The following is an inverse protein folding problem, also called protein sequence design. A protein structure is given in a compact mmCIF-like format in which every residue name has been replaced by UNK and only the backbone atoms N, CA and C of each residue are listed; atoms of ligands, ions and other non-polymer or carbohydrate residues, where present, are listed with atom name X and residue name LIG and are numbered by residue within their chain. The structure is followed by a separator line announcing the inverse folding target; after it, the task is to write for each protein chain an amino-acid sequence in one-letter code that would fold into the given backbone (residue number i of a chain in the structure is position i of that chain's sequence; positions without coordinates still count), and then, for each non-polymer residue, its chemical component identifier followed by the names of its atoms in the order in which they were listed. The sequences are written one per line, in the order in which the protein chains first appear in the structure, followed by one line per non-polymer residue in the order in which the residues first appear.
data_IF_409905087009
#
_entry.id   IF_409905087009
#
_cell.length_a   1.000
_cell.length_b   1.000
_cell.length_c   1.000
_cell.angle_alpha   90.00
_cell.angle_beta   90.00
_cell.angle_gamma   90.00
#
_symmetry.space_group_name_H-M   'P 1'
#
loop_
_entity.id
_entity.type
_entity.pdbx_description
1 polymer ?
#
# COMPACT_ATOMS: atom_id res chain seq x y z
N UNK A 1 15.80 -11.22 1.50
CA UNK A 1 15.91 -11.61 -0.05
C UNK A 1 15.69 -10.53 -0.75
N UNK A 2 17.03 -10.27 -1.37
CA UNK A 2 17.26 -9.23 -2.23
C UNK A 2 16.80 -9.35 -3.96
N UNK A 3 15.96 -8.16 -4.57
CA UNK A 3 15.63 -8.41 -6.13
C UNK A 3 15.68 -7.86 -6.68
N UNK A 4 15.54 -7.34 -8.54
CA UNK A 4 15.72 -6.32 -9.08
C UNK A 4 14.77 -6.43 -10.18
N UNK A 5 13.31 -5.73 -10.61
CA UNK A 5 12.57 -6.15 -11.58
C UNK A 5 13.07 -5.34 -12.86
N UNK A 6 13.36 -5.87 -13.65
CA UNK A 6 14.12 -5.77 -15.07
C UNK A 6 13.06 -5.13 -16.01
N UNK A 7 11.63 -5.84 -15.95
CA UNK A 7 10.54 -5.42 -17.27
C UNK A 7 9.63 -5.73 -16.32
N UNK A 8 8.13 -5.25 -17.26
CA UNK A 8 7.23 -5.67 -16.78
C UNK A 8 6.41 -5.77 -18.26
N UNK A 9 5.74 -7.08 -18.87
CA UNK A 9 5.24 -6.83 -20.24
C UNK A 9 3.55 -7.10 -19.74
N UNK A 10 2.66 -6.56 -19.87
CA UNK A 10 1.53 -6.02 -20.31
C UNK A 10 0.74 -6.81 -21.72
N UNK A 11 -0.40 -7.84 -21.88
CA UNK A 11 -0.17 -8.05 -23.30
C UNK A 11 -1.03 -7.13 -24.09
N UNK A 12 -0.81 -6.71 -25.05
CA UNK A 12 -0.95 -5.68 -25.97
C UNK A 12 -2.75 -5.44 -26.39
N UNK A 13 -3.32 -6.60 -25.72
CA UNK A 13 -4.80 -6.17 -26.26
C UNK A 13 -5.07 -5.35 -24.80
N UNK A 14 -4.58 -4.79 -24.12
CA UNK A 14 -5.08 -4.16 -23.11
C UNK A 14 -4.84 -2.39 -23.77
N UNK A 15 -5.38 -1.26 -23.43
CA UNK A 15 -5.03 -0.32 -23.74
C UNK A 15 -3.40 -0.06 -23.36
N UNK A 16 -3.23 1.19 -24.18
CA UNK A 16 -1.82 1.63 -23.74
C UNK A 16 -1.73 2.55 -22.62
N UNK A 17 -2.20 3.04 -22.47
CA UNK A 17 -2.68 4.42 -21.45
C UNK A 17 -3.07 3.77 -19.96
N UNK A 18 -4.33 2.82 -20.13
CA UNK A 18 -4.04 1.98 -19.10
C UNK A 18 -3.16 0.94 -18.52
N UNK A 19 -2.23 0.19 -19.26
CA UNK A 19 -1.04 -0.42 -19.00
C UNK A 19 0.26 0.65 -18.46
N UNK A 20 0.19 1.89 -19.07
CA UNK A 20 1.18 3.07 -18.59
C UNK A 20 1.23 3.64 -17.15
N UNK A 21 -0.67 3.65 -16.98
CA UNK A 21 -1.02 3.96 -15.63
C UNK A 21 -1.07 2.84 -14.93
N UNK A 22 -1.47 1.71 -14.80
CA UNK A 22 -0.62 0.55 -14.48
C UNK A 22 0.63 0.66 -13.39
N UNK A 23 1.48 0.53 -14.52
CA UNK A 23 3.04 0.27 -14.49
C UNK A 23 3.00 1.83 -13.45
N UNK A 24 2.96 3.03 -13.82
CA UNK A 24 3.25 3.87 -12.98
C UNK A 24 2.21 4.34 -11.29
N UNK A 25 1.51 3.53 -11.17
CA UNK A 25 0.45 2.97 -10.16
C UNK A 25 0.84 2.26 -9.43
N UNK A 26 1.83 1.09 -9.53
CA UNK A 26 2.84 0.19 -8.93
C UNK A 26 4.33 0.55 -8.95
N UNK A 27 4.24 1.64 -9.13
CA UNK A 27 6.37 2.58 -8.49
C UNK A 27 7.24 2.57 -9.86
N UNK A 28 6.41 1.62 -10.48
CA UNK A 28 7.75 1.42 -11.91
C UNK A 28 7.32 2.87 -13.26
N UNK A 29 8.95 2.27 -13.53
CA UNK A 29 8.51 3.67 -14.55
C UNK A 29 7.92 3.36 -16.51
N UNK A 30 7.78 3.97 -16.67
CA UNK A 30 7.02 3.98 -17.92
C UNK A 30 8.06 4.41 -19.27
N UNK A 31 9.05 5.25 -18.62
CA UNK A 31 9.95 6.01 -19.77
C UNK A 31 10.71 5.50 -21.04
N UNK A 32 10.46 3.78 -20.97
CA UNK A 32 11.39 2.90 -21.59
C UNK A 32 10.38 2.17 -21.91
N UNK A 33 9.03 2.49 -22.85
CA UNK A 33 8.02 1.51 -23.09
C UNK A 33 8.59 1.35 -24.75
N UNK A 34 8.37 -0.34 -25.01
CA UNK A 34 8.16 -0.95 -26.05
C UNK A 34 7.11 -1.89 -26.49
N UNK A 35 6.31 -1.32 -27.51
CA UNK A 35 5.33 -2.25 -28.03
C UNK A 35 4.98 -3.44 -29.20
N UNK A 36 4.95 -4.56 -29.09
CA UNK A 36 4.50 -5.45 -29.99
C UNK A 36 3.29 -5.69 -30.43
N UNK A 37 3.33 -6.74 -30.93
CA UNK A 37 1.72 -7.01 -31.36
C UNK A 37 1.30 -7.67 -30.21
N UNK A 38 2.31 -8.80 -29.24
CA UNK A 38 1.38 -9.49 -28.11
C UNK A 38 1.85 -8.53 -26.61
N UNK A 39 2.89 -8.07 -26.59
CA UNK A 39 3.14 -7.23 -25.39
C UNK A 39 3.72 -5.91 -25.38
N UNK A 40 3.25 -4.82 -24.77
CA UNK A 40 3.81 -3.69 -24.35
C UNK A 40 4.66 -3.55 -22.98
N UNK A 41 5.63 -3.51 -23.49
CA UNK A 41 7.20 -3.95 -22.84
C UNK A 41 7.59 -2.59 -22.11
N UNK A 42 7.62 -2.61 -20.15
CA UNK A 42 8.15 -1.36 -19.20
C UNK A 42 8.97 -2.07 -18.97
N UNK A 43 10.94 -1.51 -19.53
CA UNK A 43 11.77 -1.60 -18.80
C UNK A 43 12.28 -0.75 -17.73
N UNK A 44 12.40 -1.58 -16.62
CA UNK A 44 13.19 -1.21 -15.26
C UNK A 44 14.65 -0.89 -15.21
N UNK A 45 15.02 -1.67 -15.61
CA UNK A 45 16.53 -2.22 -15.26
C UNK A 45 16.92 -2.90 -16.40
N UNK A 46 18.60 -2.92 -16.65
CA UNK A 46 19.13 -3.90 -17.69
C UNK A 46 19.78 -5.09 -17.36
N UNK A 47 19.71 -6.06 -18.29
CA UNK A 47 20.24 -7.22 -17.65
C UNK A 47 21.99 -7.19 -17.00
N UNK A 48 22.56 -6.11 -17.53
CA UNK A 48 24.04 -6.14 -17.50
C UNK A 48 23.88 -4.99 -16.15
N UNK A 49 22.95 -4.27 -15.84
CA UNK A 49 22.84 -3.09 -14.44
C UNK A 49 22.48 -4.42 -13.52
N UNK A 50 21.75 -5.44 -13.62
CA UNK A 50 21.68 -6.26 -12.46
C UNK A 50 22.94 -7.31 -12.45
N UNK A 51 23.30 -7.42 -13.51
CA UNK A 51 24.55 -8.45 -13.31
C UNK A 51 25.69 -8.01 -12.34
N UNK A 52 26.18 -6.15 -12.85
CA UNK A 52 26.77 -5.63 -12.14
C UNK A 52 26.90 -5.75 -11.08
N UNK A 53 25.52 -5.46 -10.17
CA UNK A 53 25.51 -5.90 -8.99
C UNK A 53 25.32 -7.01 -8.39
N UNK A 54 25.63 -8.07 -8.62
CA UNK A 54 25.56 -9.52 -8.38
C UNK A 54 24.29 -10.33 -8.77
N UNK A 55 23.19 -9.32 -9.18
CA UNK A 55 21.95 -10.15 -9.77
C UNK A 55 21.94 -11.31 -10.81
N UNK A 56 22.49 -12.21 -10.91
CA UNK A 56 22.75 -12.94 -12.07
C UNK A 56 21.72 -14.10 -12.24
N UNK A 57 20.66 -14.18 -11.59
CA UNK A 57 19.95 -15.14 -11.88
C UNK A 57 18.65 -14.95 -12.52
N UNK A 58 17.59 -14.67 -13.48
CA UNK A 58 16.70 -13.93 -13.91
C UNK A 58 15.19 -14.81 -13.83
N UNK A 59 14.41 -14.77 -13.87
CA UNK A 59 13.27 -15.54 -14.05
C UNK A 59 12.35 -14.59 -14.32
N UNK A 60 11.61 -15.49 -15.31
CA UNK A 60 9.88 -14.66 -15.83
C UNK A 60 8.75 -15.20 -14.65
N UNK A 61 8.18 -14.60 -14.31
CA UNK A 61 6.95 -14.84 -13.84
C UNK A 61 5.34 -14.24 -14.13
N UNK A 62 4.61 -15.35 -14.49
CA UNK A 62 3.31 -15.19 -14.89
C UNK A 62 2.30 -14.67 -14.47
N UNK A 63 1.42 -14.00 -14.39
CA UNK A 63 0.70 -13.02 -13.28
C UNK A 63 -0.80 -12.60 -13.87
N UNK A 64 -2.18 -12.63 -13.46
CA UNK A 64 -3.11 -12.15 -13.50
C UNK A 64 -4.11 -13.63 -14.52
N UNK A 65 -5.11 -13.58 -14.14
CA UNK A 65 -6.13 -14.52 -14.17
C UNK A 65 -6.34 -14.97 -15.59
N UNK A 66 -5.37 -14.32 -16.51
CA UNK A 66 -5.49 -15.16 -17.94
C UNK A 66 -3.94 -14.90 -18.19
N UNK A 67 -3.09 -14.87 -17.29
CA UNK A 67 -1.18 -14.73 -17.72
C UNK A 67 -1.32 -13.93 -18.76
N UNK A 68 -1.62 -12.83 -18.96
CA UNK A 68 -1.91 -11.54 -19.14
C UNK A 68 -0.83 -10.15 -18.71
N UNK A 69 0.01 -10.50 -18.37
CA UNK A 69 1.37 -10.25 -17.67
C UNK A 69 2.21 -10.64 -17.05
N UNK A 70 3.47 -10.64 -17.31
CA UNK A 70 4.64 -11.03 -17.05
C UNK A 70 5.23 -10.24 -16.47
N UNK A 71 6.22 -10.54 -15.53
CA UNK A 71 7.51 -9.68 -14.70
C UNK A 71 8.46 -10.46 -14.89
N UNK A 72 10.01 -9.60 -15.33
CA UNK A 72 11.23 -10.45 -15.58
C UNK A 72 12.15 -9.48 -14.63
N UNK A 73 12.46 -10.89 -13.29
CA UNK A 73 12.96 -10.53 -12.06
C UNK A 73 14.52 -10.90 -12.02
N UNK A 74 15.72 -10.25 -11.75
CA UNK A 74 16.54 -10.36 -10.80
C UNK A 74 16.87 -11.01 -9.80
N UNK A 75 17.39 -11.78 -9.23
CA UNK A 75 18.24 -11.93 -7.91
C UNK A 75 19.49 -12.57 -7.98
N UNK A 76 20.13 -12.83 -6.53
CA UNK A 76 21.24 -13.14 -6.35
C UNK A 76 20.97 -14.66 -6.32
N UNK A 77 22.00 -15.54 -7.29
CA UNK A 77 22.13 -17.12 -6.88
C UNK A 77 21.38 -17.90 -5.33
N UNK A 78 22.49 -16.97 -4.32
CA UNK A 78 22.47 -17.28 -3.14
C UNK A 78 20.92 -17.01 -1.85
N UNK A 79 20.40 -16.26 -3.06
CA UNK A 79 18.74 -15.96 -2.70
C UNK A 79 17.92 -16.74 -3.31
N UNK A 80 18.08 -17.84 -4.21
CA UNK A 80 17.28 -18.25 -4.78
C UNK A 80 16.20 -19.60 -3.99
N UNK A 81 15.18 -19.07 -4.15
CA UNK A 81 14.35 -19.88 -3.45
C UNK A 81 13.90 -21.13 -3.66
N UNK A 82 13.93 -22.11 -2.56
CA UNK A 82 14.31 -23.53 -3.13
C UNK A 82 12.73 -23.55 -3.53
N UNK A 83 12.72 -23.86 -4.87
CA UNK A 83 11.59 -23.74 -5.72
C UNK A 83 11.38 -25.64 -5.51
N UNK A 84 10.56 -26.09 -4.32
CA UNK A 84 9.44 -27.23 -4.48
C UNK A 84 8.44 -26.54 -5.25
N UNK A 85 8.48 -26.84 -6.50
CA UNK A 85 7.05 -27.17 -7.44
C UNK A 85 6.58 -25.42 -7.63
N UNK A 86 6.94 -24.91 -8.37
CA UNK A 86 6.09 -23.55 -9.29
C UNK A 86 5.33 -22.29 -8.24
N UNK A 87 5.36 -22.42 -6.67
CA UNK A 87 4.77 -21.61 -6.13
C UNK A 87 5.59 -20.63 -5.90
N UNK A 88 6.98 -20.16 -5.54
CA UNK A 88 7.81 -19.67 -4.91
C UNK A 88 8.69 -18.33 -5.92
N UNK A 89 8.06 -18.56 -7.16
CA UNK A 89 8.58 -17.30 -8.22
C UNK A 89 7.17 -16.33 -8.74
N UNK A 90 6.31 -17.12 -8.59
CA UNK A 90 4.50 -16.56 -8.74
C UNK A 90 4.34 -15.88 -7.22
N UNK A 91 4.53 -15.92 -6.13
CA UNK A 91 4.73 -15.60 -4.99
C UNK A 91 5.93 -14.60 -4.99
N UNK A 92 7.02 -14.77 -5.29
CA UNK A 92 8.02 -13.45 -5.19
C UNK A 92 7.49 -12.54 -6.00
N UNK A 93 7.03 -12.71 -7.10
CA UNK A 93 6.40 -11.69 -8.34
C UNK A 93 5.14 -10.87 -7.72
N UNK A 94 4.22 -11.71 -7.19
CA UNK A 94 2.95 -11.10 -6.49
C UNK A 94 3.33 -10.38 -5.13
N UNK A 95 4.51 -10.59 -4.65
CA UNK A 95 4.90 -10.02 -3.33
C UNK A 95 5.52 -8.66 -3.90
N UNK A 96 5.65 -8.70 -5.00
CA UNK A 96 6.96 -7.21 -5.63
C UNK A 96 5.45 -6.58 -6.29
N UNK A 97 4.10 -7.04 -6.71
CA UNK A 97 3.09 -6.67 -7.42
C UNK A 97 1.90 -5.82 -6.26
N UNK A 98 1.69 -6.88 -5.65
CA UNK A 98 0.48 -7.00 -4.47
C UNK A 98 0.87 -6.75 -3.18
N UNK A 99 2.16 -6.28 -3.25
CA UNK A 99 2.80 -5.94 -1.29
C UNK A 99 3.17 -7.18 -0.95
N UNK A 100 3.91 -6.99 0.29
CA UNK A 100 4.58 -7.75 1.22
C UNK A 100 4.00 -8.89 1.67
N UNK A 101 4.15 -10.33 1.87
CA UNK A 101 3.21 -11.12 3.13
C UNK A 101 4.41 -10.44 4.35
N UNK A 102 4.99 -9.74 4.41
CA UNK A 102 6.05 -9.64 5.72
C UNK A 102 6.21 -8.05 5.88
N UNK A 103 6.52 -7.52 7.16
CA UNK A 103 7.57 -6.16 7.18
C UNK A 103 8.29 -5.47 6.34
N UNK A 104 8.48 -4.78 6.11
CA UNK A 104 9.93 -4.65 5.45
C UNK A 104 11.05 -4.60 6.26
N UNK A 105 12.26 -4.87 5.66
CA UNK A 105 13.38 -4.91 6.39
C UNK A 105 13.53 -3.43 7.49
N UNK A 106 12.79 -2.57 7.07
CA UNK A 106 13.10 -1.02 8.04
C UNK A 106 12.35 -1.19 8.86
N UNK A 107 11.25 -1.66 8.56
CA UNK A 107 9.93 -2.03 9.47
C UNK A 107 10.07 -2.82 10.70
N UNK A 108 10.40 -3.73 10.17
CA UNK A 108 10.89 -4.82 11.30
C UNK A 108 12.42 -4.65 11.89
N UNK A 109 12.68 -3.75 11.45
CA UNK A 109 13.84 -3.40 12.74
C UNK A 109 13.49 -2.54 13.65
N UNK A 110 12.14 -1.12 13.04
CA UNK A 110 11.36 -0.61 14.50
C UNK A 110 10.92 -1.32 15.33
N UNK A 111 9.92 -2.55 14.48
CA UNK A 111 9.69 -3.43 15.95
C UNK A 111 10.85 -3.97 16.87
N UNK A 112 11.74 -4.89 16.12
CA UNK A 112 13.03 -4.86 16.81
C UNK A 112 13.50 -4.08 18.01
N UNK A 113 13.48 -3.01 17.79
CA UNK A 113 14.36 -1.55 18.39
C UNK A 113 13.05 -1.42 19.49
N UNK A 114 12.08 -1.17 18.99
CA UNK A 114 11.09 -0.51 20.18
C UNK A 114 9.73 -1.55 20.55
N UNK A 115 9.51 -2.80 19.76
CA UNK A 115 8.57 -3.28 20.44
C UNK A 115 7.87 -4.02 21.31
N UNK A 116 9.13 -3.83 22.34
CA UNK A 116 8.95 -3.78 23.70
C UNK A 116 8.57 -2.62 24.99
N UNK A 117 8.45 -1.86 23.77
CA UNK A 117 8.47 -0.71 24.64
C UNK A 117 6.54 0.12 24.84
N UNK A 118 6.09 0.13 26.07
CA UNK A 118 4.84 0.51 26.29
C UNK A 118 4.10 2.01 25.86
N UNK A 119 2.84 1.67 25.47
CA UNK A 119 2.87 3.21 24.47
C UNK A 119 1.85 3.98 25.75
N UNK A 120 2.35 5.35 25.48
CA UNK A 120 1.56 6.66 26.36
C UNK A 120 1.19 6.71 25.57
N UNK A 121 0.51 7.05 24.12
CA UNK A 121 0.03 7.78 23.51
C UNK A 121 -0.62 7.42 21.72
N UNK A 122 -1.88 7.19 21.99
CA UNK A 122 -2.23 6.55 19.71
C UNK A 122 -3.47 8.10 19.76
N UNK A 123 -2.99 8.89 18.69
CA UNK A 123 -3.47 9.36 17.98
C UNK A 123 -3.83 9.39 16.54
N UNK A 124 -5.33 9.06 16.36
CA UNK A 124 -5.48 8.49 14.60
C UNK A 124 -5.77 9.92 13.84
N UNK A 125 -4.65 10.00 12.86
CA UNK A 125 -4.56 11.21 11.84
C UNK A 125 -5.39 10.61 10.90
N UNK A 126 -6.25 11.78 10.09
CA UNK A 126 -7.02 11.49 8.57
C UNK A 126 -6.48 12.97 8.16
N UNK A 127 -6.06 12.30 6.78
CA UNK A 127 -5.35 13.74 6.04
C UNK A 127 -6.28 13.45 4.66
N UNK A 128 -7.16 14.83 4.14
CA UNK A 128 -7.85 14.38 3.16
C UNK A 128 -6.54 14.43 1.87
N UNK A 129 -7.29 13.40 0.40
CA UNK A 129 -6.91 12.93 -0.06
C UNK A 129 -6.00 13.91 -1.35
N UNK A 130 -4.59 14.31 -1.84
CA UNK A 130 -4.48 14.96 -2.56
C UNK A 130 -5.60 15.82 -4.09
N UNK A 131 -4.87 16.68 -4.22
CA UNK A 131 -5.56 17.18 -5.47
C UNK A 131 -5.20 16.61 -7.18
N UNK A 132 -4.31 15.89 -6.73
CA UNK A 132 -3.36 15.03 -7.97
C UNK A 132 -4.32 13.71 -7.83
N UNK A 133 -4.41 13.16 -6.52
CA UNK A 133 -5.03 12.16 -6.37
C UNK A 133 -6.56 11.82 -6.98
N UNK A 134 -7.27 13.12 -6.13
CA UNK A 134 -8.58 13.48 -6.71
C UNK A 134 -8.82 13.63 -8.18
N UNK A 135 -8.03 14.43 -8.68
CA UNK A 135 -7.84 14.13 -10.39
C UNK A 135 -7.55 13.12 -10.89
N UNK A 136 -6.71 12.24 -10.16
CA UNK A 136 -6.68 10.82 -11.01
C UNK A 136 -8.20 10.24 -10.72
N UNK A 137 -8.21 10.22 -9.65
CA UNK A 137 -10.11 9.44 -9.10
C UNK A 137 -10.80 9.97 -10.29
N UNK A 138 -10.85 10.66 -10.37
CA UNK A 138 -11.75 11.63 -11.23
C UNK A 138 -12.14 10.94 -12.73
N UNK A 139 -10.74 11.23 -13.01
CA UNK A 139 -10.39 10.83 -14.41
C UNK A 139 -10.78 8.85 -14.66
N UNK A 140 -10.02 8.10 -13.66
CA UNK A 140 -10.32 7.20 -13.70
C UNK A 140 -11.69 6.41 -13.86
N UNK A 141 -12.12 7.21 -13.18
CA UNK A 141 -13.84 6.55 -12.64
C UNK A 141 -14.76 7.49 -13.58
N UNK A 142 -14.42 7.92 -14.71
CA UNK A 142 -15.35 8.66 -16.01
C UNK A 142 -16.06 9.68 -15.20
N UNK A 143 -15.57 10.31 -14.09
CA UNK A 143 -16.60 11.54 -13.51
C UNK A 143 -17.01 11.09 -12.21
N UNK A 144 -17.38 9.51 -12.55
CA UNK A 144 -17.95 8.95 -10.86
C UNK A 144 -18.20 9.44 -9.58
N UNK A 145 -16.31 9.82 -9.33
CA UNK A 145 -16.09 10.02 -8.01
C UNK A 145 -16.23 11.50 -7.83
N UNK A 146 -16.31 12.57 -8.78
CA UNK A 146 -16.88 13.82 -8.78
C UNK A 146 -18.25 13.89 -8.60
N UNK A 147 -19.02 13.02 -9.06
CA UNK A 147 -20.47 13.28 -8.94
C UNK A 147 -21.23 12.69 -7.41
N UNK A 148 -20.03 11.43 -7.06
CA UNK A 148 -20.53 11.10 -5.59
C UNK A 148 -20.16 11.99 -4.66
N UNK A 149 -18.80 12.71 -4.87
CA UNK A 149 -18.55 13.36 -3.04
C UNK A 149 -19.29 14.75 -3.46
N UNK A 150 -19.93 15.33 -4.99
CA UNK A 150 -21.20 16.19 -4.77
C UNK A 150 -22.11 15.77 -3.89
N UNK A 151 -22.56 14.75 -3.72
CA UNK A 151 -23.53 14.06 -3.15
C UNK A 151 -23.37 13.28 -1.57
N UNK A 152 -22.10 13.43 -1.68
CA UNK A 152 -21.94 12.97 -0.23
C UNK A 152 -21.69 13.70 0.82
N UNK A 153 -21.74 12.99 2.25
CA UNK A 153 -21.94 14.02 3.32
C UNK A 153 -20.44 14.37 3.52
N UNK A 154 -19.30 14.09 2.67
CA UNK A 154 -18.38 14.19 2.67
C UNK A 154 -17.34 15.12 1.75
N UNK A 155 -16.74 16.05 2.38
CA UNK A 155 -16.22 16.68 1.32
C UNK A 155 -14.61 16.44 0.26
N UNK A 156 -13.92 15.62 1.03
CA UNK A 156 -13.42 14.52 0.18
C UNK A 156 -12.95 13.14 1.06
N UNK A 157 -12.00 12.14 0.37
CA UNK A 157 -11.77 11.13 0.78
C UNK A 157 -10.53 11.09 1.54
N UNK A 158 -10.32 10.44 2.95
CA UNK A 158 -9.26 10.33 3.76
C UNK A 158 -8.24 9.19 3.40
N UNK A 159 -6.86 9.54 3.95
CA UNK A 159 -6.12 8.66 4.34
C UNK A 159 -5.90 8.73 5.54
N UNK A 160 -6.13 7.39 6.10
CA UNK A 160 -5.67 7.74 7.89
C UNK A 160 -4.38 6.93 7.92
N UNK A 161 -3.80 7.66 9.32
CA UNK A 161 -2.72 6.55 9.64
C UNK A 161 -2.37 7.03 11.36
N UNK A 162 -1.91 6.30 12.23
CA UNK A 162 -1.69 6.21 13.40
C UNK A 162 -0.48 7.28 14.13
N UNK A 163 -0.33 7.85 14.99
CA UNK A 163 1.01 8.64 15.78
C UNK A 163 0.99 7.96 17.21
N UNK A 164 1.91 6.46 17.12
CA UNK A 164 2.15 5.94 18.51
C UNK A 164 3.62 6.44 19.32
N UNK A 165 2.96 7.38 20.12
CA UNK A 165 4.09 7.76 21.24
C UNK A 165 4.55 6.01 22.08
N UNK A 166 5.43 6.59 22.27
CA UNK A 166 6.12 5.08 23.28
C UNK A 166 6.52 5.27 24.71
N UNK A 167 6.55 5.00 25.75
CA UNK A 167 7.13 5.89 26.98
C UNK A 167 8.68 5.98 27.04
N UNK A 168 9.28 5.87 26.12
CA UNK A 168 11.09 6.11 25.57
C UNK A 168 11.11 7.76 24.66
N UNK A 169 9.34 8.09 24.84
CA UNK A 169 8.90 9.37 24.12
C UNK A 169 9.79 9.60 22.84
N UNK A 170 9.83 8.29 22.37
CA UNK A 170 9.86 7.93 20.56
C UNK A 170 8.49 7.95 19.68
N UNK A 171 7.96 8.76 18.77
CA UNK A 171 6.60 8.61 18.30
C UNK A 171 6.97 7.57 16.97
N UNK A 172 5.99 6.89 16.79
CA UNK A 172 5.86 5.81 15.44
C UNK A 172 4.95 6.53 14.65
N UNK A 173 4.90 6.71 13.84
CA UNK A 173 4.16 7.13 12.49
C UNK A 173 3.32 5.77 11.90
N UNK A 174 2.21 4.80 12.01
CA UNK A 174 2.24 3.74 11.21
C UNK A 174 0.60 4.13 10.32
N UNK A 175 1.05 3.25 8.75
CA UNK A 175 -0.29 3.49 7.96
C UNK A 175 -0.34 2.61 7.08
N UNK A 176 -1.61 1.98 6.71
CA UNK A 176 -1.55 0.88 5.81
C UNK A 176 -1.69 1.81 4.25
N UNK A 177 -0.75 1.34 3.34
CA UNK A 177 -0.78 1.76 1.96
C UNK A 177 -1.18 0.14 1.23
N UNK A 178 -0.21 0.07 -0.34
CA UNK A 178 0.22 -1.06 -0.81
C UNK A 178 0.74 -2.14 0.51
N UNK A 179 1.52 -1.32 1.56
CA UNK A 179 2.54 -2.40 2.78
C UNK A 179 1.78 -1.46 3.99
N UNK A 180 1.84 -2.47 4.95
CA UNK A 180 2.11 -1.35 6.03
C UNK A 180 3.35 -0.40 6.07
N UNK A 181 3.50 0.64 6.34
CA UNK A 181 4.10 1.54 6.63
C UNK A 181 4.85 1.82 8.11
N UNK A 182 5.77 2.23 8.49
CA UNK A 182 6.14 2.52 10.10
C UNK A 182 7.23 3.22 9.31
N UNK A 183 7.43 4.45 10.24
CA UNK A 183 8.54 5.75 10.39
C UNK A 183 8.68 6.21 11.59
N UNK A 184 10.40 6.51 12.59
CA UNK A 184 10.26 6.60 13.61
C UNK A 184 10.11 7.99 13.33
N UNK A 185 9.04 8.97 13.44
CA UNK A 185 9.07 10.50 13.65
C UNK A 185 10.31 11.33 14.04
N UNK A 186 10.76 12.35 13.67
CA UNK A 186 11.52 13.14 14.32
C UNK A 186 10.68 14.37 15.18
N UNK A 187 11.33 14.78 16.55
CA UNK A 187 10.51 15.79 17.32
C UNK A 187 10.05 16.69 17.08
N UNK A 188 10.30 17.10 15.53
CA UNK A 188 9.96 18.87 15.10
C UNK A 188 8.88 17.91 13.94
N UNK A 189 8.22 16.76 13.77
CA UNK A 189 7.44 16.46 12.61
C UNK A 189 6.28 17.35 12.66
N UNK A 190 5.55 18.06 11.79
CA UNK A 190 4.40 19.09 11.16
C UNK A 190 3.78 17.84 10.20
N UNK A 191 2.58 17.62 10.92
CA UNK A 191 1.42 16.85 10.18
C UNK A 191 1.05 17.46 8.44
N UNK A 192 0.63 16.62 7.73
CA UNK A 192 0.44 17.34 6.64
C UNK A 192 -0.80 18.64 6.83
N UNK A 193 -0.74 19.75 6.15
CA UNK A 193 -1.95 20.49 6.45
C UNK A 193 -3.43 19.54 5.93
N UNK A 194 -4.29 20.69 7.08
CA UNK A 194 -6.05 19.79 7.12
C UNK A 194 -5.92 18.45 7.97
N UNK A 195 -4.55 18.18 8.47
CA UNK A 195 -4.85 17.09 8.96
C UNK A 195 -5.41 16.88 10.55
N UNK A 196 -6.53 16.05 10.70
CA UNK A 196 -7.22 16.11 11.71
C UNK A 196 -6.71 14.98 12.69
N UNK A 197 -6.95 14.92 13.99
CA UNK A 197 -6.66 14.35 14.93
C UNK A 197 -7.55 13.69 15.84
N UNK A 198 -7.97 12.14 16.31
CA UNK A 198 -8.93 12.05 17.19
C UNK A 198 -7.76 11.16 18.44
N UNK A 199 -7.91 11.65 19.66
CA UNK A 199 -7.22 10.86 20.29
C UNK A 199 -7.77 9.56 21.16
N UNK A 200 -6.91 8.52 21.13
CA UNK A 200 -7.41 7.24 21.59
C UNK A 200 -7.21 7.09 23.22
N UNK A 201 -8.18 7.11 23.66
CA UNK A 201 -8.15 6.72 25.57
C UNK A 201 -7.37 5.36 25.60
N UNK A 202 -6.47 5.14 26.28
CA UNK A 202 -5.80 4.39 26.62
C UNK A 202 -5.99 4.00 28.00
N UNK A 203 -7.11 2.80 28.72
CA UNK A 203 -7.53 2.40 30.09
C UNK A 203 -6.26 1.99 30.50
N UNK A 204 -5.67 0.64 29.76
CA UNK A 204 -4.50 0.15 30.12
C UNK A 204 -3.18 0.42 29.70
N UNK A 205 -2.26 0.95 30.24
CA UNK A 205 -1.17 1.68 30.31
C UNK A 205 -0.02 0.66 29.51
N UNK A 206 -0.58 -0.68 29.87
CA UNK A 206 0.99 -1.79 29.75
C UNK A 206 1.05 -2.37 28.39
N UNK A 207 0.00 -1.92 27.25
CA UNK A 207 0.04 -2.24 25.86
C UNK A 207 1.40 -1.67 25.25
N UNK A 208 2.44 -2.91 25.06
CA UNK A 208 3.64 -2.71 24.00
C UNK A 208 3.00 -2.33 22.61
N UNK A 209 4.27 -2.09 22.25
CA UNK A 209 4.22 -1.49 20.85
C UNK A 209 3.82 -2.97 20.02
N UNK A 210 4.58 -3.89 19.95
CA UNK A 210 4.59 -5.67 19.51
C UNK A 210 3.43 -5.90 19.69
N UNK A 211 2.60 -5.87 20.90
CA UNK A 211 1.59 -6.78 21.00
C UNK A 211 0.60 -5.80 20.26
N UNK A 212 0.29 -4.75 20.17
CA UNK A 212 -0.61 -3.92 19.35
C UNK A 212 -0.33 -4.15 17.83
N UNK A 213 0.17 -5.03 17.26
CA UNK A 213 0.66 -5.43 15.93
C UNK A 213 0.08 -6.44 15.91
N UNK A 214 0.69 -7.76 17.10
CA UNK A 214 0.57 -8.78 16.91
C UNK A 214 -0.88 -8.76 16.91
N UNK A 215 -1.62 -8.21 17.72
CA UNK A 215 -3.05 -8.37 18.15
C UNK A 215 -4.40 -8.49 16.39
N UNK A 216 -3.29 -7.25 15.87
CA UNK A 216 -3.75 -6.46 14.74
C UNK A 216 -3.63 -7.86 13.67
N UNK A 217 -2.65 -7.87 13.54
CA UNK A 217 -1.95 -9.30 12.52
C UNK A 217 -3.00 -10.62 12.65
N UNK A 218 -3.12 -10.79 14.30
CA UNK A 218 -4.02 -11.98 14.71
C UNK A 218 -4.95 -11.71 13.93
N UNK A 219 -6.18 -10.59 14.25
CA UNK A 219 -7.44 -10.28 13.74
C UNK A 219 -7.79 -10.42 12.22
N UNK A 220 -6.74 -9.84 11.45
CA UNK A 220 -6.92 -9.39 10.23
C UNK A 220 -6.09 -11.10 9.22
N UNK A 221 -5.51 -11.57 10.39
CA UNK A 221 -4.93 -12.98 9.28
C UNK A 221 -4.23 -12.60 8.38
N UNK A 222 -4.56 -13.65 7.04
CA UNK A 222 -4.38 -13.37 5.53
C UNK A 222 -4.21 -12.28 4.64
N UNK A 223 -5.11 -11.44 5.44
CA UNK A 223 -5.28 -9.90 4.86
C UNK A 223 -4.52 -9.13 5.43
N UNK A 224 -3.37 -9.18 6.46
CA UNK A 224 -2.83 -7.85 7.59
C UNK A 224 -1.83 -7.56 6.53
N UNK A 225 -1.07 -7.75 5.66
CA UNK A 225 -0.18 -7.33 5.02
C UNK A 225 -0.90 -6.98 3.32
N UNK A 226 -1.96 -7.80 2.90
CA UNK A 226 -2.76 -7.34 1.52
C UNK A 226 -3.38 -5.81 1.89
N UNK A 227 -3.31 -5.37 0.51
CA UNK A 227 -3.82 -3.80 0.31
C UNK A 227 -5.23 -3.91 -0.57
N UNK A 228 -6.68 -3.75 -0.28
CA UNK A 228 -7.60 -4.07 -1.04
C UNK A 228 -8.02 -2.28 -0.46
N UNK A 229 -8.84 -1.49 -1.89
CA UNK A 229 -8.92 0.08 -1.60
C UNK A 229 -10.66 -0.21 -1.02
N UNK A 230 -11.56 -1.00 -1.21
CA UNK A 230 -12.85 -1.42 -1.11
C UNK A 230 -13.29 -1.99 0.76
N UNK A 231 -12.33 -2.89 0.87
CA UNK A 231 -12.23 -3.94 1.73
C UNK A 231 -11.57 -3.88 2.95
N UNK A 232 -10.15 -3.69 2.29
CA UNK A 232 -8.87 -3.61 3.41
C UNK A 232 -7.69 -2.82 3.11
N UNK A 233 -8.18 -1.52 3.14
CA UNK A 233 -7.84 -0.18 3.21
C UNK A 233 -7.08 0.15 4.64
N UNK A 234 -6.54 1.42 4.33
CA UNK A 234 -5.75 1.85 5.63
C UNK A 234 -7.44 2.43 6.85
N UNK A 235 -8.27 2.53 6.49
CA UNK A 235 -9.46 2.80 7.16
C UNK A 235 -9.87 1.33 8.09
N UNK A 236 -9.44 0.18 7.10
CA UNK A 236 -9.98 -1.28 8.14
C UNK A 236 -8.90 -1.42 8.80
N UNK A 237 -7.77 -0.97 8.30
CA UNK A 237 -6.95 -1.51 9.47
C UNK A 237 -6.52 -0.79 10.64
N UNK A 238 -6.62 1.06 10.41
CA UNK A 238 -6.93 1.85 12.08
C UNK A 238 -7.88 0.93 12.76
N UNK A 239 -9.05 0.98 12.21
CA UNK A 239 -10.00 0.13 12.94
C UNK A 239 -9.66 -0.95 13.51
N UNK A 240 -9.77 -1.82 12.87
CA UNK A 240 -8.97 -3.37 13.24
C UNK A 240 -7.59 -3.24 14.40
N UNK A 241 -6.94 -2.65 13.87
CA UNK A 241 -5.53 -2.46 15.08
C UNK A 241 -6.23 -1.57 16.78
N UNK A 242 -7.33 -0.65 16.83
CA UNK A 242 -8.05 -0.28 17.75
C UNK A 242 -9.01 -1.49 18.77
N UNK A 243 -9.27 -1.78 17.65
CA UNK A 243 -10.37 -3.03 17.78
C UNK A 243 -9.96 -4.45 18.66
N UNK A 244 -8.85 -4.80 17.71
CA UNK A 244 -7.87 -5.91 18.66
C UNK A 244 -7.34 -5.66 19.80
N UNK A 245 -7.30 -4.32 20.13
CA UNK A 245 -6.80 -3.98 21.40
C UNK A 245 -7.45 -3.49 22.43
N UNK A 246 -9.17 -3.38 22.03
CA UNK A 246 -9.90 -2.65 22.79
C UNK A 246 -9.56 -1.61 23.13
N UNK A 247 -9.75 -0.92 22.06
CA UNK A 247 -9.40 0.82 22.18
C UNK A 247 -10.36 1.96 21.25
N UNK A 248 -10.91 0.57 20.47
CA UNK A 248 -11.96 1.21 19.76
C UNK A 248 -13.23 2.14 20.69
N UNK A 249 -13.50 3.19 20.13
CA UNK A 249 -14.63 3.74 20.95
C UNK A 249 -16.12 3.45 19.70
N UNK A 250 -17.22 3.96 19.57
CA UNK A 250 -17.93 4.54 19.10
C UNK A 250 -17.93 5.75 18.31
N UNK A 251 -17.18 6.96 19.26
CA UNK A 251 -16.70 7.99 18.48
C UNK A 251 -15.91 7.64 17.66
N UNK A 252 -14.20 7.37 17.95
CA UNK A 252 -13.26 6.76 17.00
C UNK A 252 -13.84 6.06 15.91
N UNK A 253 -14.50 5.07 16.05
CA UNK A 253 -14.97 4.50 14.55
C UNK A 253 -15.68 5.01 14.07
N UNK A 254 -16.64 6.01 14.21
CA UNK A 254 -17.37 7.42 13.12
C UNK A 254 -16.22 8.35 12.47
N UNK A 255 -14.88 8.44 13.21
CA UNK A 255 -13.99 9.20 13.21
C UNK A 255 -13.09 8.56 11.64
N UNK A 256 -12.92 7.34 12.31
CA UNK A 256 -11.85 6.33 11.12
C UNK A 256 -12.67 6.12 9.63
N UNK A 257 -14.42 5.99 9.83
CA UNK A 257 -15.13 5.28 8.38
C UNK A 257 -15.78 6.41 7.45
N UNK A 258 -15.61 5.89 6.76
CA UNK A 258 -15.84 6.66 5.39
C UNK A 258 -17.10 5.92 4.56
N UNK A 259 -18.14 6.03 4.65
CA UNK A 259 -19.16 4.94 3.82
C UNK A 259 -18.44 5.25 2.22
N UNK A 260 -18.03 4.63 1.86
CA UNK A 260 -17.35 4.45 0.67
C UNK A 260 -18.37 3.73 -0.21
N UNK A 261 -19.09 2.39 0.12
CA UNK A 261 -19.75 1.36 -0.55
C UNK A 261 -20.44 2.09 -1.67
N UNK A 262 -21.39 2.90 -1.74
CA UNK A 262 -22.22 3.73 -2.75
C UNK A 262 -20.93 3.87 -4.37
N UNK A 263 -19.91 4.49 -3.63
CA UNK A 263 -18.91 4.53 -4.79
C UNK A 263 -18.26 3.11 -5.48
N UNK A 264 -18.55 2.26 -4.56
CA UNK A 264 -17.46 0.87 -5.24
C UNK A 264 -18.57 0.63 -5.99
N UNK A 265 -19.51 0.48 -5.59
CA UNK A 265 -20.67 -0.27 -6.98
C UNK A 265 -21.61 0.46 -7.76
N UNK A 266 -21.31 1.86 -7.53
CA UNK A 266 -21.13 2.85 -9.15
C UNK A 266 -20.14 2.38 -10.23
N UNK A 267 -19.08 2.15 -9.47
CA UNK A 267 -17.75 1.73 -10.20
C UNK A 267 -17.78 0.56 -10.75
N UNK A 268 -18.19 -0.45 -10.01
CA UNK A 268 -18.48 -1.97 -10.58
C UNK A 268 -19.50 -2.16 -12.07
N UNK A 269 -20.30 -1.06 -12.25
CA UNK A 269 -21.32 -1.34 -12.75
C UNK A 269 -20.68 -0.43 -13.87
N UNK A 270 -19.83 0.22 -13.74
CA UNK A 270 -19.04 0.75 -15.29
C UNK A 270 -18.55 0.24 -16.14
N UNK A 271 -18.83 -0.55 -16.92
CA UNK A 271 -17.97 -1.68 -17.57
C UNK A 271 -16.84 -1.10 -18.14
N UNK A 272 -15.82 -1.63 -17.98
CA UNK A 272 -14.50 -1.35 -17.51
C UNK A 272 -13.09 -1.73 -16.22
N UNK A 273 -14.10 -1.20 -15.29
CA UNK A 273 -13.64 -0.49 -14.12
C UNK A 273 -13.39 -1.90 -13.18
N UNK A 274 -13.45 -2.55 -13.45
CA UNK A 274 -13.52 -3.90 -12.64
C UNK A 274 -11.73 -4.70 -12.32
N UNK A 275 -11.27 -3.66 -13.35
CA UNK A 275 -9.73 -4.05 -12.95
C UNK A 275 -8.94 -2.63 -12.49
N UNK A 276 -10.14 -1.94 -12.26
CA UNK A 276 -9.11 -0.15 -11.49
C UNK A 276 -9.43 -0.05 -10.09
N UNK A 277 -10.72 -1.17 -9.47
CA UNK A 277 -10.53 -0.96 -8.26
C UNK A 277 -9.33 -1.82 -7.20
N UNK A 278 -8.77 -2.48 -7.84
CA UNK A 278 -7.61 -3.18 -8.00
C UNK A 278 -6.23 -2.23 -7.98
N UNK A 279 -6.78 -1.25 -9.27
CA UNK A 279 -5.50 -0.42 -9.35
C UNK A 279 -5.58 1.28 -8.58
N UNK A 280 -6.91 1.69 -8.39
CA UNK A 280 -7.18 2.67 -7.29
C UNK A 280 -6.44 2.56 -5.90
N UNK A 281 -6.52 1.31 -5.60
CA UNK A 281 -5.55 1.23 -4.09
C UNK A 281 -4.44 1.57 -4.56
N UNK A 282 -3.90 0.74 -5.43
CA UNK A 282 -2.42 0.88 -5.63
C UNK A 282 -2.16 2.51 -6.30
N UNK A 283 -2.55 3.09 -6.47
CA UNK A 283 -2.68 4.53 -7.49
C UNK A 283 -3.10 5.82 -6.02
N UNK A 284 -4.04 5.47 -5.07
CA UNK A 284 -3.93 6.31 -3.73
C UNK A 284 -2.99 5.95 -3.11
N UNK A 285 -1.94 4.74 -2.98
CA UNK A 285 -0.30 4.43 -2.32
C UNK A 285 0.47 5.00 -3.02
N UNK A 286 0.91 5.08 -4.58
CA UNK A 286 1.51 6.40 -4.77
C UNK A 286 1.83 7.47 -4.87
N UNK A 287 0.45 7.99 -4.70
CA UNK A 287 0.40 9.86 -4.85
C UNK A 287 0.42 9.74 -3.75
N UNK A 288 0.47 8.98 -2.48
CA UNK A 288 0.54 9.82 -1.58
C UNK A 288 2.07 9.50 -0.73
N UNK A 289 2.97 8.50 -1.74
CA UNK A 289 4.43 8.60 -1.46
C UNK A 289 4.95 10.17 -2.03
N UNK A 290 4.37 11.09 -2.66
CA UNK A 290 4.98 12.11 -3.02
C UNK A 290 5.00 13.10 -1.78
N UNK A 291 4.16 13.13 -0.60
CA UNK A 291 3.95 13.51 0.26
C UNK A 291 4.84 13.58 1.56
N UNK A 292 5.64 13.11 1.77
CA UNK A 292 6.75 12.35 2.59
C UNK A 292 7.59 11.62 2.27
N UNK A 293 8.79 12.81 1.37
CA UNK A 293 10.49 12.67 1.75
C UNK A 293 10.87 12.79 3.57
N UNK A 294 11.52 12.22 4.14
CA UNK A 294 12.36 11.77 5.23
C UNK A 294 13.82 12.71 4.98
N UNK A 295 13.95 14.14 5.08
CA UNK A 295 15.38 14.19 4.56
C UNK A 295 15.35 15.42 3.52
N UNK A 296 14.42 16.80 3.63
CA UNK A 296 14.88 17.96 3.52
C UNK A 296 14.50 18.43 4.70
#
# INVERSE_FOLDING_TARGET
MSHIVLSILINSKHDLEDAKLWVKSHGYSIRKTHQTKKWTRFRQHTTKYAKDRGYDTIRTAKLGKNKDMEIIIAYKKEDEPEIKLGGSIIDLARTVIYGRKTYAPAHQKIIESYGENTITSIKVGRKPLSSVLNAVLNVVSLGIYKKWIQRSQYDDLFHLFALITLNNGKTILIEKRASIDMVVIKKNYTPPEYTEFAQVLIEHPDIQFKTLLDNTEKLQGKNYFIYNAETNNCQKFISDMLQSNNLLTPELNTFINQDVSSLFEKLKYSKGLINATTGLGTTIDILSKGGLRPGD
#
